data_IF_796632639067
#
_entry.id   IF_796632639067
#
_cell.length_a   1.000
_cell.length_b   1.000
_cell.length_c   1.000
_cell.angle_alpha   90.00
_cell.angle_beta   90.00
_cell.angle_gamma   90.00
#
_symmetry.space_group_name_H-M   'P 1'
#
loop_
_entity.id
_entity.type
_entity.pdbx_description
1 polymer ?
#
# COMPACT_ATOMS: atom_id res chain seq x y z
N UNK A 1 -24.26 19.74 -1.12
CA UNK A 1 -23.74 18.49 -2.32
C UNK A 1 -23.03 17.66 -1.94
N UNK A 2 -23.30 16.25 -1.38
CA UNK A 2 -22.38 15.37 -0.77
C UNK A 2 -21.30 14.84 -1.59
N UNK A 3 -19.64 15.14 -1.73
CA UNK A 3 -18.88 14.35 -2.57
C UNK A 3 -18.93 12.95 -1.91
N UNK A 4 -18.97 12.28 -3.13
CA UNK A 4 -19.30 11.01 -3.64
C UNK A 4 -17.85 10.32 -2.31
N UNK A 5 -18.32 9.93 -1.39
CA UNK A 5 -17.60 9.08 -0.77
C UNK A 5 -17.64 7.91 -1.00
N UNK A 6 -16.25 7.40 -1.58
CA UNK A 6 -15.92 6.46 -2.32
C UNK A 6 -15.77 4.83 -1.81
N UNK A 7 -16.82 4.73 -0.53
CA UNK A 7 -16.80 3.49 0.15
C UNK A 7 -16.69 1.97 -0.47
N UNK A 8 -16.18 1.73 -1.54
CA UNK A 8 -16.56 0.76 -2.13
C UNK A 8 -16.75 -0.31 -0.95
N UNK A 9 -18.15 -0.87 -1.21
CA UNK A 9 -18.32 -2.17 -0.43
C UNK A 9 -17.96 -3.11 -1.43
N UNK A 10 -17.34 -3.81 -0.43
CA UNK A 10 -16.80 -5.55 -0.62
C UNK A 10 -17.67 -6.34 -1.17
N UNK A 11 -17.85 -6.11 -2.70
CA UNK A 11 -19.13 -6.98 -3.13
C UNK A 11 -18.38 -8.36 -3.25
N UNK A 12 -16.91 -8.36 -3.48
CA UNK A 12 -16.39 -9.25 -3.38
C UNK A 12 -15.70 -10.35 -2.68
N UNK A 13 -16.08 -10.30 -1.20
CA UNK A 13 -16.08 -11.08 0.12
C UNK A 13 -17.07 -12.65 0.56
N UNK A 14 -17.88 -12.28 -0.69
CA UNK A 14 -19.00 -13.39 -0.86
C UNK A 14 -19.92 -13.13 -0.17
N UNK A 15 -20.26 -11.57 0.11
CA UNK A 15 -21.32 -11.59 1.37
C UNK A 15 -22.39 -10.84 0.57
N UNK A 16 -22.92 -11.02 -0.59
CA UNK A 16 -23.94 -10.84 -1.57
C UNK A 16 -24.36 -9.19 -1.54
N UNK A 17 -23.35 -8.61 -1.27
CA UNK A 17 -23.58 -6.90 -1.38
C UNK A 17 -23.81 -6.37 -0.06
N UNK A 18 -23.95 -7.37 1.20
CA UNK A 18 -24.49 -7.10 2.48
C UNK A 18 -23.13 -6.30 3.10
N UNK A 19 -23.30 -4.77 3.70
CA UNK A 19 -22.29 -4.43 4.78
C UNK A 19 -22.20 -5.52 5.77
N UNK A 20 -20.51 -5.49 6.26
CA UNK A 20 -20.17 -6.40 7.45
C UNK A 20 -20.42 -5.25 8.59
N UNK A 21 -21.54 -4.95 9.49
CA UNK A 21 -21.69 -4.11 10.20
C UNK A 21 -20.90 -4.71 12.00
N UNK A 22 -20.48 -3.72 12.73
CA UNK A 22 -20.10 -3.75 13.56
C UNK A 22 -20.98 -4.01 15.01
N UNK A 23 -21.00 -5.39 15.92
CA UNK A 23 -22.15 -6.07 16.16
C UNK A 23 -21.93 -5.13 17.14
N UNK A 24 -21.43 -4.27 18.34
CA UNK A 24 -21.61 -3.45 19.14
C UNK A 24 -22.27 -2.15 19.01
N UNK A 25 -22.02 -1.76 17.50
CA UNK A 25 -22.41 -0.23 16.92
C UNK A 25 -23.52 -0.16 15.95
N UNK A 26 -24.13 -1.02 15.34
CA UNK A 26 -24.36 -1.04 14.01
C UNK A 26 -24.27 -0.48 13.15
N UNK A 27 -23.58 -0.23 12.90
CA UNK A 27 -22.36 0.64 12.13
C UNK A 27 -21.85 -0.06 10.76
N UNK A 28 -21.48 0.09 9.97
CA UNK A 28 -20.79 -0.39 9.00
C UNK A 28 -19.62 -0.38 8.91
N UNK A 29 -18.80 -1.61 8.98
CA UNK A 29 -17.48 -1.84 8.86
C UNK A 29 -16.59 -1.62 7.51
N UNK A 30 -15.55 -0.34 7.76
CA UNK A 30 -15.09 -0.60 5.97
C UNK A 30 -13.80 -1.36 5.96
N UNK A 31 -13.85 -2.39 5.41
CA UNK A 31 -12.82 -3.17 4.69
C UNK A 31 -11.90 -2.53 3.50
N UNK A 32 -10.61 -2.75 3.93
CA UNK A 32 -10.13 -2.74 2.45
C UNK A 32 -9.14 -3.42 2.52
N UNK A 33 -7.77 -3.11 1.64
CA UNK A 33 -6.85 -4.19 0.68
C UNK A 33 -5.76 -2.99 1.62
N UNK A 34 -4.71 -4.39 1.83
CA UNK A 34 -3.51 -4.14 1.80
C UNK A 34 -2.26 -4.74 1.25
N UNK A 35 -2.09 -3.15 0.80
CA UNK A 35 -0.68 -3.60 -1.01
C UNK A 35 0.24 -3.98 -0.38
N UNK A 36 1.34 -5.25 -0.32
CA UNK A 36 2.54 -5.47 -0.26
C UNK A 36 3.39 -5.34 -1.12
N UNK A 37 4.28 -4.45 -1.16
CA UNK A 37 5.20 -3.84 -2.07
C UNK A 37 6.19 -4.94 -2.98
N UNK A 38 6.54 -5.91 -1.73
CA UNK A 38 7.33 -6.85 -1.54
C UNK A 38 7.05 -8.00 -2.49
N UNK A 39 5.63 -8.56 -2.47
CA UNK A 39 4.66 -9.92 -2.66
C UNK A 39 4.59 -9.39 -4.23
N UNK A 40 4.42 -8.36 -4.31
CA UNK A 40 3.90 -7.95 -6.08
C UNK A 40 5.17 -8.32 -6.76
N UNK A 41 6.60 -7.50 -6.62
CA UNK A 41 7.78 -7.79 -7.02
C UNK A 41 8.17 -8.85 -7.03
N UNK A 42 7.72 -9.69 -6.35
CA UNK A 42 8.53 -11.24 -6.40
C UNK A 42 7.58 -11.77 -7.12
N UNK A 43 6.21 -11.67 -7.39
CA UNK A 43 5.26 -12.23 -8.79
C UNK A 43 5.33 -11.42 -9.96
N UNK A 44 6.70 -10.57 -10.09
CA UNK A 44 7.05 -10.01 -11.28
C UNK A 44 6.25 -8.86 -11.88
N UNK A 45 5.22 -8.17 -10.79
CA UNK A 45 3.96 -6.98 -10.80
C UNK A 45 5.06 -5.77 -10.80
N UNK A 46 4.10 -4.91 -11.31
CA UNK A 46 4.74 -3.41 -10.44
C UNK A 46 3.66 -3.06 -9.79
N UNK A 47 4.09 -3.01 -8.46
CA UNK A 47 2.92 -2.76 -7.22
C UNK A 47 2.39 -1.53 -7.70
N UNK A 48 3.03 -0.38 -8.30
CA UNK A 48 1.92 1.17 -8.48
C UNK A 48 0.75 0.34 -9.48
N UNK A 49 1.16 -0.52 -10.35
CA UNK A 49 -0.67 -1.37 -11.06
C UNK A 49 -1.44 -1.20 -9.90
N UNK A 50 -0.84 -1.97 -8.95
CA UNK A 50 -1.92 -2.52 -7.84
C UNK A 50 -2.69 -1.13 -6.95
N UNK A 51 -1.65 0.14 -6.54
CA UNK A 51 -2.25 1.39 -6.22
C UNK A 51 -2.99 1.77 -7.18
N UNK A 52 -2.95 2.00 -8.47
CA UNK A 52 -3.64 2.66 -9.67
C UNK A 52 -4.90 2.26 -9.65
N UNK A 53 -5.46 0.73 -9.84
CA UNK A 53 -6.09 0.08 -10.06
C UNK A 53 -7.14 -0.03 -8.70
N UNK A 54 -6.64 -0.27 -7.37
CA UNK A 54 -7.24 -0.20 -6.27
C UNK A 54 -7.87 0.87 -5.44
N UNK A 55 -6.54 1.55 -5.67
CA UNK A 55 -6.30 3.20 -4.64
C UNK A 55 -7.65 3.36 -3.71
N UNK A 56 -8.56 3.40 -4.29
CA UNK A 56 -10.15 3.62 -3.34
C UNK A 56 -10.32 2.50 -2.52
N UNK A 57 -10.00 1.41 -2.83
CA UNK A 57 -9.93 0.17 -1.67
C UNK A 57 -8.60 0.42 -0.62
N UNK A 58 -7.61 0.50 -0.92
CA UNK A 58 -5.84 0.81 -0.09
C UNK A 58 -6.29 1.41 1.34
N UNK A 59 -6.22 0.31 2.28
CA UNK A 59 -6.39 1.16 3.58
C UNK A 59 -4.88 1.51 4.36
N UNK A 60 -3.85 0.15 3.38
CA UNK A 60 -2.33 0.31 3.88
C UNK A 60 -1.92 0.03 3.44
N UNK A 61 -0.56 0.12 3.01
CA UNK A 61 0.32 -0.04 2.36
C UNK A 61 1.85 -0.28 3.30
N UNK A 62 2.59 -1.23 2.78
CA UNK A 62 3.61 -2.27 3.37
C UNK A 62 4.87 -1.94 2.13
N UNK A 63 5.74 -1.34 2.49
CA UNK A 63 6.68 -0.76 1.76
C UNK A 63 8.12 -1.33 1.91
N UNK A 64 8.37 -1.78 0.95
CA UNK A 64 9.86 -2.75 0.77
C UNK A 64 10.45 -2.68 -0.46
N UNK A 65 11.48 -2.47 -0.51
CA UNK A 65 12.30 -2.39 -2.03
C UNK A 65 12.29 -4.27 -1.85
N UNK A 66 12.48 -4.72 -3.22
CA UNK A 66 13.20 -5.99 -3.83
C UNK A 66 14.68 -5.40 -4.40
N UNK A 67 15.79 -6.04 -4.15
CA UNK A 67 16.96 -5.64 -5.71
C UNK A 67 16.56 -6.47 -6.61
N UNK A 68 17.66 -6.92 -7.43
CA UNK A 68 17.81 -7.26 -8.95
C UNK A 68 17.72 -8.55 -8.57
N UNK A 69 18.40 -9.48 -7.53
CA UNK A 69 18.41 -10.90 -6.80
C UNK A 69 16.92 -11.21 -6.05
N UNK A 70 16.67 -10.76 -5.71
CA UNK A 70 14.70 -10.41 -5.25
C UNK A 70 14.78 -10.50 -3.79
N UNK A 71 16.08 -9.96 -3.20
CA UNK A 71 16.37 -9.59 -1.63
C UNK A 71 15.85 -8.54 -1.31
N UNK A 72 15.32 -8.25 0.12
CA UNK A 72 14.52 -7.31 0.96
C UNK A 72 15.26 -6.15 1.11
N UNK A 73 15.25 -4.85 0.27
CA UNK A 73 16.41 -3.91 0.51
C UNK A 73 15.39 -2.56 1.04
N UNK A 74 16.15 -1.83 1.70
CA UNK A 74 15.55 -0.13 1.44
C UNK A 74 14.70 0.25 0.13
N UNK A 75 13.53 0.97 0.32
CA UNK A 75 13.30 1.45 -0.99
C UNK A 75 13.84 2.91 -1.51
N UNK A 76 15.10 2.33 -2.42
CA UNK A 76 15.78 3.70 -2.83
C UNK A 76 16.27 3.61 -4.28
N UNK A 77 16.61 4.62 -4.83
CA UNK A 77 16.76 4.35 -6.44
C UNK A 77 17.81 2.68 -6.57
N UNK A 78 18.48 2.40 -5.73
CA UNK A 78 18.75 0.92 -6.41
C UNK A 78 17.84 -0.39 -5.94
N UNK A 79 16.46 0.16 -5.45
CA UNK A 79 15.27 -1.18 -5.50
C UNK A 79 14.62 -0.90 -6.95
N UNK A 80 14.16 -2.24 -7.01
CA UNK A 80 13.03 -2.39 -7.95
C UNK A 80 11.57 -1.32 -8.11
N UNK A 81 11.69 -0.40 -7.11
CA UNK A 81 10.77 0.54 -6.55
C UNK A 81 10.58 1.81 -7.00
N UNK A 82 9.76 2.57 -8.08
CA UNK A 82 10.40 4.02 -8.71
C UNK A 82 9.53 4.57 -7.08
N UNK A 83 10.24 5.39 -6.46
CA UNK A 83 9.58 5.73 -5.02
C UNK A 83 9.08 7.01 -5.57
N UNK A 84 9.53 7.69 -6.79
CA UNK A 84 8.77 9.23 -6.74
C UNK A 84 7.58 9.34 -7.76
N UNK A 85 7.90 7.95 -8.25
CA UNK A 85 6.26 7.40 -8.88
C UNK A 85 5.12 6.89 -8.23
N UNK A 86 5.94 6.13 -7.07
CA UNK A 86 5.02 5.56 -5.85
C UNK A 86 4.20 7.14 -5.01
N UNK A 87 5.41 7.91 -4.81
CA UNK A 87 4.48 8.87 -3.90
C UNK A 87 3.39 9.52 -4.29
N UNK A 88 4.19 10.13 -5.82
CA UNK A 88 2.79 10.56 -6.64
C UNK A 88 1.86 9.68 -6.63
N UNK A 89 1.28 9.02 -6.92
CA UNK A 89 0.14 8.00 -7.13
C UNK A 89 -0.15 7.92 -5.69
N UNK A 90 0.63 7.30 -4.33
CA UNK A 90 -0.05 7.41 -3.25
C UNK A 90 -0.94 8.65 -2.91
N UNK A 91 -0.47 9.80 -3.11
CA UNK A 91 -1.20 11.28 -2.67
C UNK A 91 -2.07 11.50 -3.74
N UNK A 92 -2.40 10.87 -4.34
CA UNK A 92 -3.75 11.00 -6.04
C UNK A 92 -4.42 10.01 -5.48
N UNK A 93 -4.02 8.92 -5.45
CA UNK A 93 -5.72 7.57 -5.54
C UNK A 93 -5.63 7.28 -3.75
N UNK A 94 -4.68 7.82 -2.69
CA UNK A 94 -5.09 7.01 -1.63
C UNK A 94 -4.81 7.91 -0.73
N UNK A 95 -6.39 8.28 -0.01
CA UNK A 95 -6.54 9.41 1.09
C UNK A 95 -7.22 8.17 1.95
N UNK A 96 -6.32 8.24 3.53
CA UNK A 96 -6.34 8.50 4.76
C UNK A 96 -5.77 6.46 5.12
N UNK A 97 -4.75 6.62 3.76
CA UNK A 97 -4.24 4.98 4.55
C UNK A 97 -2.92 5.36 4.86
N UNK A 98 -2.46 3.94 5.22
CA UNK A 98 -1.45 4.11 6.58
C UNK A 98 -0.05 3.29 5.45
N UNK A 99 0.75 3.78 5.75
CA UNK A 99 2.27 3.74 4.79
C UNK A 99 3.29 2.93 5.94
N UNK A 100 3.54 1.84 5.86
CA UNK A 100 4.47 1.21 6.79
C UNK A 100 5.31 1.03 6.13
N UNK A 101 6.71 1.22 6.60
CA UNK A 101 8.44 0.61 6.37
C UNK A 101 8.35 -0.67 6.90
N UNK A 102 8.52 -1.37 5.44
CA UNK A 102 9.42 -2.65 6.60
C UNK A 102 10.73 -3.19 5.99
N UNK A 103 11.38 -2.91 7.72
CA UNK A 103 12.78 -3.02 7.46
C UNK A 103 12.96 -4.74 7.61
N UNK A 104 12.67 -5.38 7.77
CA UNK A 104 12.29 -6.96 8.29
C UNK A 104 13.41 -7.38 7.05
N UNK A 105 14.56 -8.24 7.14
CA UNK A 105 15.41 -8.87 6.52
C UNK A 105 16.09 -7.86 5.72
N UNK A 106 16.86 -6.50 6.33
CA UNK A 106 17.50 -5.69 5.64
C UNK A 106 18.87 -5.88 6.65
N UNK A 107 19.90 -5.48 5.31
CA UNK A 107 21.13 -5.80 6.69
C UNK A 107 21.50 -4.66 7.13
N UNK A 108 20.99 -2.95 7.36
CA UNK A 108 21.14 -2.28 8.22
C UNK A 108 19.80 -1.27 7.91
N UNK A 109 19.10 -1.82 9.29
CA UNK A 109 17.50 -1.33 9.64
C UNK A 109 17.54 -0.11 9.69
N UNK A 110 18.62 0.48 10.28
CA UNK A 110 18.79 1.85 10.75
C UNK A 110 18.84 2.66 9.45
N UNK A 111 19.86 2.43 8.81
CA UNK A 111 20.42 3.65 7.69
C UNK A 111 18.73 3.17 6.64
N UNK A 112 18.57 2.39 6.31
CA UNK A 112 17.81 1.74 5.22
C UNK A 112 16.67 2.81 5.71
N UNK A 113 15.96 2.82 6.80
CA UNK A 113 14.98 3.20 7.24
C UNK A 113 14.94 5.32 6.96
N UNK A 114 16.32 5.71 7.54
CA UNK A 114 16.62 7.31 7.10
C UNK A 114 16.46 7.40 5.73
N UNK A 115 17.16 6.05 4.75
CA UNK A 115 17.48 6.32 3.63
C UNK A 115 15.82 6.28 2.70
N UNK A 116 15.12 5.08 3.37
CA UNK A 116 13.35 5.13 2.83
C UNK A 116 12.63 6.46 2.73
N UNK A 117 13.22 7.02 3.93
CA UNK A 117 12.31 8.19 4.62
C UNK A 117 12.99 9.77 3.66
N UNK A 118 14.20 9.35 3.19
CA UNK A 118 14.72 10.63 2.69
C UNK A 118 14.20 10.15 1.00
N UNK A 119 14.18 8.97 0.44
CA UNK A 119 13.47 8.73 -0.69
C UNK A 119 11.94 8.98 -0.93
N UNK A 120 10.90 9.28 0.39
CA UNK A 120 9.59 9.68 0.31
C UNK A 120 9.71 11.28 0.19
N UNK A 121 10.58 11.87 0.92
CA UNK A 121 10.19 13.39 1.17
C UNK A 121 11.17 14.03 -0.47
N UNK A 122 12.00 13.85 -1.21
CA UNK A 122 12.49 14.06 -2.08
C UNK A 122 11.37 13.47 -3.07
#
# INVERSE_FOLDING_TARGET
EFANSSRIRLADVGLGGRPLCAIEAGAPISIGIGLDTASWLADGRDPLEGLILHGGLVCGVRLVGLDETGSRVSPTPHSRIDMHAWRQAFDINVHGASIVIDARGWRDPLDGVTQALQAWRD
#
